data_IF_120475040616
#
_entry.id   IF_120475040616
#
_cell.length_a   1.000
_cell.length_b   1.000
_cell.length_c   1.000
_cell.angle_alpha   90.00
_cell.angle_beta   90.00
_cell.angle_gamma   90.00
#
_symmetry.space_group_name_H-M   'P 1'
#
loop_
_entity.id
_entity.type
_entity.pdbx_description
1 polymer ?
#
# COMPACT_ATOMS: atom_id res chain seq x y z
N UNK A 1 8.57 6.00 11.06
CA UNK A 1 8.82 5.10 10.07
C UNK A 1 9.09 6.09 8.87
N UNK A 2 9.27 5.43 7.61
CA UNK A 2 10.10 7.13 6.55
C UNK A 2 8.75 7.21 6.05
N UNK A 3 8.72 8.11 5.25
CA UNK A 3 7.24 8.47 4.69
C UNK A 3 7.09 8.31 3.77
N UNK A 4 7.60 6.95 2.62
CA UNK A 4 7.23 6.63 1.57
C UNK A 4 7.60 5.34 1.87
N UNK A 5 6.34 4.04 1.43
CA UNK A 5 6.42 2.83 1.40
C UNK A 5 6.74 2.24 -0.02
N UNK A 6 7.01 1.08 0.25
CA UNK A 6 7.35 0.46 -1.11
C UNK A 6 5.85 -0.63 -1.74
N UNK A 7 5.03 -0.48 -2.64
CA UNK A 7 4.26 -0.96 -3.27
C UNK A 7 5.22 -2.42 -4.10
N UNK A 8 4.87 -3.79 -3.31
CA UNK A 8 5.12 -4.70 -4.36
C UNK A 8 4.08 -5.46 -5.46
N UNK A 9 3.13 -5.31 -5.90
CA UNK A 9 2.17 -5.60 -6.69
C UNK A 9 2.46 -5.72 -7.99
N UNK A 10 3.44 -4.75 -8.20
CA UNK A 10 3.65 -4.88 -9.48
C UNK A 10 5.25 -5.69 -10.02
N UNK A 11 5.32 -6.43 -8.89
CA UNK A 11 6.57 -7.37 -8.79
C UNK A 11 6.37 -9.08 -8.79
N UNK A 12 4.92 -8.89 -9.23
CA UNK A 12 4.01 -10.07 -9.08
C UNK A 12 2.93 -10.92 -9.46
N UNK A 13 2.29 -9.40 -10.53
CA UNK A 13 1.18 -9.87 -11.25
C UNK A 13 2.28 -9.82 -12.77
N UNK A 14 1.38 -10.36 -14.16
CA UNK A 14 1.37 -11.07 -15.07
C UNK A 14 2.37 -10.59 -15.63
N UNK A 15 2.62 -8.98 -15.70
CA UNK A 15 4.19 -8.26 -16.26
C UNK A 15 5.06 -8.29 -15.51
N UNK A 16 5.54 -9.36 -14.69
CA UNK A 16 6.02 -9.02 -13.40
C UNK A 16 7.67 -9.29 -14.07
N UNK A 17 8.58 -8.30 -13.66
CA UNK A 17 10.22 -8.70 -13.78
C UNK A 17 10.55 -10.22 -13.54
N UNK A 18 11.86 -10.40 -13.75
CA UNK A 18 12.99 -11.67 -13.28
C UNK A 18 12.93 -11.03 -11.40
N UNK A 19 12.84 -12.40 -11.01
CA UNK A 19 12.89 -12.40 -9.91
C UNK A 19 14.16 -11.88 -9.18
N UNK A 20 14.95 -11.81 -9.61
CA UNK A 20 16.50 -10.81 -9.53
C UNK A 20 16.31 -9.69 -9.34
N UNK A 21 15.79 -8.81 -10.48
CA UNK A 21 15.33 -7.81 -10.65
C UNK A 21 14.65 -7.07 -9.65
N UNK A 22 13.59 -7.87 -9.11
CA UNK A 22 12.70 -7.51 -7.79
C UNK A 22 13.25 -7.70 -6.94
N UNK A 23 14.08 -8.37 -6.37
CA UNK A 23 14.65 -8.33 -5.17
C UNK A 23 15.78 -6.98 -4.90
N UNK A 24 16.38 -6.93 -6.67
CA UNK A 24 17.31 -5.54 -6.33
C UNK A 24 16.29 -4.19 -5.66
N UNK A 25 15.15 -4.24 -7.01
CA UNK A 25 14.56 -3.24 -5.83
C UNK A 25 13.83 -2.94 -4.81
N UNK A 26 13.77 -4.25 -4.25
CA UNK A 26 13.55 -4.52 -2.53
C UNK A 26 14.44 -3.82 -1.85
N UNK A 27 15.41 -4.31 -2.27
CA UNK A 27 17.36 -3.66 -2.10
C UNK A 27 17.14 -2.20 -2.01
N UNK A 28 17.14 -2.04 -3.14
CA UNK A 28 17.46 -0.36 -3.37
C UNK A 28 16.41 0.66 -2.67
N UNK A 29 15.13 -0.06 -2.42
CA UNK A 29 14.10 0.92 -1.40
C UNK A 29 14.38 0.76 -0.07
N UNK A 30 15.01 -0.53 0.47
CA UNK A 30 15.70 -0.21 1.92
C UNK A 30 16.86 0.67 2.08
N UNK A 31 17.97 0.23 1.18
CA UNK A 31 19.24 1.57 1.09
C UNK A 31 19.11 2.66 0.53
N UNK A 32 17.87 3.03 0.28
CA UNK A 32 17.11 4.87 0.48
C UNK A 32 16.59 5.01 1.66
N UNK A 33 15.94 4.01 2.94
CA UNK A 33 15.53 4.18 4.06
C UNK A 33 14.15 3.76 4.25
N UNK A 34 13.54 3.16 2.75
CA UNK A 34 12.45 2.83 2.75
C UNK A 34 12.35 1.56 3.98
N UNK A 35 11.31 1.40 4.83
CA UNK A 35 10.80 0.19 5.88
C UNK A 35 9.50 -0.17 5.92
N UNK A 36 8.62 0.18 4.76
CA UNK A 36 7.34 -0.11 4.83
C UNK A 36 7.08 -1.07 3.74
N UNK A 37 6.93 -2.20 3.05
CA UNK A 37 6.71 -2.97 2.05
C UNK A 37 5.63 -3.57 2.14
N UNK A 38 4.63 -2.95 1.41
CA UNK A 38 3.28 -3.71 1.02
C UNK A 38 3.14 -4.71 -0.08
N UNK A 39 2.36 -5.69 0.39
CA UNK A 39 1.94 -6.85 -0.65
C UNK A 39 0.44 -7.45 -0.13
N UNK A 40 0.46 -8.34 -0.79
CA UNK A 40 -0.75 -9.15 -0.39
C UNK A 40 -0.39 -10.64 -0.65
N UNK A 41 -1.28 -11.62 -0.28
CA UNK A 41 -1.44 -13.18 -0.41
C UNK A 41 -2.22 -13.01 -1.88
N UNK A 42 -2.91 -12.65 -2.19
CA UNK A 42 -3.77 -12.62 -3.69
C UNK A 42 -2.86 -11.85 -4.84
N UNK A 43 -1.90 -11.18 -4.71
CA UNK A 43 -1.05 -10.66 -5.43
C UNK A 43 -0.26 -11.28 -6.74
N UNK A 44 -0.64 -12.31 -7.54
CA UNK A 44 -0.29 -13.65 -8.46
C UNK A 44 -0.49 -13.29 -9.63
N UNK A 45 -0.01 -14.09 -10.39
CA UNK A 45 -0.45 -14.17 -11.46
C UNK A 45 -2.14 -14.71 -11.61
N UNK A 46 -2.16 -15.94 -11.02
CA UNK A 46 -3.00 -16.98 -11.09
C UNK A 46 -3.49 -17.50 -10.24
N UNK A 47 -4.41 -18.39 -9.82
CA UNK A 47 -4.53 -19.18 -8.38
C UNK A 47 -3.34 -20.30 -7.92
N UNK A 48 -2.84 -20.74 -8.59
CA UNK A 48 -1.35 -21.52 -8.73
C UNK A 48 -0.32 -20.84 -8.03
N UNK A 49 0.00 -19.27 -8.04
CA UNK A 49 0.81 -18.79 -7.67
C UNK A 49 0.49 -17.81 -6.63
N UNK A 50 -0.36 -18.14 -5.61
CA UNK A 50 -0.88 -17.15 -4.41
C UNK A 50 0.14 -17.05 -3.75
N UNK A 51 0.51 -16.01 -2.87
CA UNK A 51 1.68 -15.81 -1.83
C UNK A 51 3.27 -15.73 -2.34
N UNK A 52 3.04 -14.90 -4.31
CA UNK A 52 4.03 -15.11 -5.00
C UNK A 52 5.22 -13.63 -4.20
N UNK A 53 4.19 -12.89 -4.28
CA UNK A 53 4.89 -11.77 -3.90
C UNK A 53 5.55 -11.78 -2.04
N UNK A 54 5.02 -12.57 -1.62
CA UNK A 54 4.99 -12.72 -0.03
C UNK A 54 6.47 -13.45 0.18
N UNK A 55 6.33 -14.52 -1.17
CA UNK A 55 7.69 -15.47 -0.67
C UNK A 55 9.08 -14.85 -1.38
N UNK A 56 8.60 -13.89 -2.49
CA UNK A 56 9.53 -12.96 -2.82
C UNK A 56 10.32 -11.89 -1.74
N UNK A 57 9.66 -11.10 -0.84
CA UNK A 57 9.65 -10.58 0.09
C UNK A 57 10.52 -11.29 1.36
N UNK A 58 10.04 -12.70 1.31
CA UNK A 58 10.84 -13.49 2.21
C UNK A 58 12.62 -13.51 1.91
N UNK A 59 12.58 -13.66 0.65
CA UNK A 59 13.83 -14.20 -0.05
C UNK A 59 14.67 -12.62 -0.33
N UNK A 60 14.23 -11.57 -0.38
CA UNK A 60 14.70 -10.26 -0.48
C UNK A 60 15.44 -9.90 1.00
N UNK A 61 14.15 -10.45 1.67
CA UNK A 61 14.68 -9.73 3.34
C UNK A 61 15.39 -10.87 3.82
N UNK A 62 16.47 -11.49 3.70
CA UNK A 62 17.13 -12.32 4.63
C UNK A 62 18.38 -11.52 4.85
N UNK A 63 18.45 -11.86 5.94
CA UNK A 63 19.50 -10.86 7.18
C UNK A 63 18.99 -9.41 7.42
N UNK A 64 17.55 -9.10 6.95
CA UNK A 64 17.61 -7.59 6.79
C UNK A 64 15.76 -7.21 7.37
N UNK A 65 15.47 -8.46 7.91
CA UNK A 65 14.09 -8.72 8.50
C UNK A 65 13.88 -7.78 9.51
N UNK A 66 14.01 -7.37 10.42
CA UNK A 66 14.38 -6.79 11.68
C UNK A 66 13.40 -5.51 11.91
N UNK A 67 13.95 -4.56 10.89
CA UNK A 67 14.03 -3.13 10.71
C UNK A 67 12.93 -2.81 9.59
N UNK A 68 12.32 -3.77 8.98
CA UNK A 68 11.26 -3.86 7.81
C UNK A 68 10.14 -4.02 8.43
N UNK A 69 8.66 -3.27 8.31
CA UNK A 69 7.50 -3.61 8.29
C UNK A 69 7.26 -4.03 7.23
N UNK A 70 6.43 -5.37 6.92
CA UNK A 70 5.84 -6.10 6.23
C UNK A 70 4.33 -6.38 6.22
N UNK A 71 3.83 -5.24 5.35
CA UNK A 71 1.96 -4.78 5.41
C UNK A 71 1.91 -6.32 4.24
N UNK A 72 0.87 -6.99 4.45
CA UNK A 72 -0.16 -7.90 3.60
C UNK A 72 -1.52 -7.97 4.54
N UNK A 73 -1.92 -8.64 3.30
CA UNK A 73 -3.40 -8.80 3.27
C UNK A 73 -4.00 -10.09 3.17
N UNK A 74 -5.23 -9.75 3.34
CA UNK A 74 -6.36 -11.02 3.05
C UNK A 74 -7.74 -10.79 2.63
N UNK A 75 -8.67 -11.63 2.77
CA UNK A 75 -9.87 -11.36 2.08
C UNK A 75 -9.99 -11.38 0.52
N UNK A 76 -9.22 -11.16 -0.04
CA UNK A 76 -8.97 -11.66 -1.65
C UNK A 76 -8.75 -13.05 -2.17
N UNK A 77 -8.66 -13.74 -2.91
CA UNK A 77 -8.21 -14.47 -3.69
C UNK A 77 -8.32 -15.32 -5.18
N UNK A 78 -8.30 -15.69 -5.95
CA UNK A 78 -7.66 -15.81 -7.35
C UNK A 78 -8.43 -17.20 -8.24
N UNK A 79 -9.07 -16.76 -8.75
CA UNK A 79 -9.86 -17.55 -9.84
C UNK A 79 -9.40 -17.97 -11.41
N UNK A 80 -8.43 -18.56 -11.33
CA UNK A 80 -7.74 -17.92 -12.37
C UNK A 80 -6.70 -17.04 -11.92
N UNK A 81 -6.81 -15.90 -13.50
CA UNK A 81 -6.43 -14.89 -13.11
C UNK A 81 -7.24 -14.13 -12.96
N UNK A 82 -8.46 -14.08 -12.59
CA UNK A 82 -9.87 -13.41 -11.79
C UNK A 82 -9.47 -13.07 -10.46
N UNK A 83 -9.75 -11.78 -9.98
CA UNK A 83 -9.76 -11.33 -8.38
C UNK A 83 -11.36 -12.02 -7.93
N UNK A 84 -11.52 -12.22 -6.78
CA UNK A 84 -12.39 -12.38 -6.04
C UNK A 84 -12.43 -12.12 -4.35
N UNK A 85 -13.55 -11.94 -4.08
CA UNK A 85 -13.73 -11.94 -2.89
C UNK A 85 -13.75 -12.86 -1.75
N UNK A 86 -13.08 -12.83 -0.38
CA UNK A 86 -13.78 -13.97 0.14
C UNK A 86 -13.28 -13.65 1.72
N UNK A 87 -14.44 -12.63 2.47
CA UNK A 87 -14.63 -11.92 3.13
C UNK A 87 -14.42 -13.11 4.83
N UNK A 88 -14.79 -14.38 5.01
CA UNK A 88 -15.39 -15.23 5.43
C UNK A 88 -14.05 -15.96 6.41
N UNK A 89 -14.31 -15.56 7.66
CA UNK A 89 -13.98 -15.97 8.53
C UNK A 89 -12.69 -17.23 8.38
N UNK A 90 -13.23 -18.38 8.30
CA UNK A 90 -12.53 -19.61 7.68
C UNK A 90 -11.39 -18.65 6.75
N UNK A 91 -11.77 -17.96 5.89
CA UNK A 91 -10.94 -18.01 4.07
C UNK A 91 -9.86 -17.07 5.02
N UNK A 92 -10.22 -15.70 5.83
CA UNK A 92 -9.10 -15.38 6.55
C UNK A 92 -8.27 -15.62 7.36
N UNK A 93 -8.29 -16.60 8.12
CA UNK A 93 -7.54 -17.54 8.97
C UNK A 93 -7.09 -18.17 8.10
N UNK A 94 -7.51 -18.96 7.09
CA UNK A 94 -6.53 -19.94 6.54
C UNK A 94 -5.35 -19.02 5.44
N UNK A 95 -5.76 -17.85 5.34
CA UNK A 95 -5.03 -16.82 4.48
C UNK A 95 -3.88 -16.34 5.50
N UNK A 96 -3.85 -16.02 6.53
CA UNK A 96 -3.32 -15.50 7.70
C UNK A 96 -1.90 -16.65 7.53
N UNK A 97 -2.73 -18.05 7.68
CA UNK A 97 -1.81 -18.93 8.35
C UNK A 97 -0.92 -19.09 6.74
N UNK A 98 -1.65 -19.24 5.38
CA UNK A 98 -0.51 -19.07 4.41
C UNK A 98 0.49 -17.96 4.82
N UNK A 99 0.25 -16.89 4.41
CA UNK A 99 0.85 -15.54 4.76
C UNK A 99 2.24 -15.56 5.36
N UNK A 100 1.70 -16.31 6.57
CA UNK A 100 2.98 -16.74 7.69
C UNK A 100 4.06 -17.81 7.03
N UNK A 101 3.49 -18.70 6.91
CA UNK A 101 4.39 -19.53 5.56
C UNK A 101 5.05 -18.91 4.39
N UNK A 102 4.57 -18.13 3.70
CA UNK A 102 5.10 -17.63 2.61
C UNK A 102 6.17 -16.12 3.17
N UNK A 103 5.55 -15.88 4.36
CA UNK A 103 6.90 -15.04 4.39
C UNK A 103 7.96 -15.21 5.45
N UNK A 104 7.93 -16.48 5.97
CA UNK A 104 8.85 -17.44 6.59
C UNK A 104 8.83 -17.15 7.83
N UNK A 105 7.94 -16.18 8.91
CA UNK A 105 7.74 -15.75 10.18
C UNK A 105 6.51 -16.33 10.95
N UNK A 106 6.61 -16.05 11.94
CA UNK A 106 5.46 -17.05 13.37
C UNK A 106 4.50 -15.44 13.07
N UNK A 107 4.71 -13.94 12.66
CA UNK A 107 4.19 -13.16 13.10
C UNK A 107 4.17 -12.05 11.87
N UNK A 108 2.85 -11.83 11.24
CA UNK A 108 2.87 -10.31 10.52
C UNK A 108 2.67 -9.57 11.14
N UNK A 109 3.54 -8.20 10.50
CA UNK A 109 3.53 -7.16 10.84
C UNK A 109 2.19 -6.33 11.10
N UNK A 110 2.20 -5.84 9.71
CA UNK A 110 0.75 -5.10 9.21
C UNK A 110 -0.36 -6.31 8.48
N UNK A 111 -1.46 -6.89 9.13
CA UNK A 111 -2.17 -7.83 8.58
C UNK A 111 -3.73 -6.67 8.04
N UNK A 112 -4.23 -6.51 6.68
CA UNK A 112 -5.00 -5.97 6.20
C UNK A 112 -6.01 -7.01 5.57
N UNK A 113 -7.36 -6.05 6.13
CA UNK A 113 -8.28 -6.51 5.51
C UNK A 113 -8.41 -6.03 4.08
N UNK A 114 -8.14 -6.60 3.00
CA UNK A 114 -7.76 -6.07 1.60
C UNK A 114 -9.11 -5.49 0.94
N UNK A 115 -10.69 -5.39 0.96
CA UNK A 115 -11.68 -4.98 0.68
C UNK A 115 -13.25 -5.74 1.64
N UNK A 116 -13.82 -4.88 1.73
CA UNK A 116 -15.03 -5.00 2.34
C UNK A 116 -16.03 -6.23 1.39
N UNK A 117 -16.14 -7.45 1.80
CA UNK A 117 -16.85 -8.15 0.88
C UNK A 117 -18.57 -8.20 1.19
N UNK A 118 -19.27 -7.65 0.38
CA UNK A 118 -21.08 -7.72 0.35
C UNK A 118 -21.50 -8.37 0.95
N UNK A 119 -20.48 -9.72 0.69
CA UNK A 119 -21.70 -11.24 1.26
C UNK A 119 -21.42 -11.77 2.77
N UNK A 120 -20.31 -11.10 3.19
CA UNK A 120 -19.83 -11.25 4.74
C UNK A 120 -20.39 -9.60 5.68
N UNK A 121 -20.71 -9.80 7.11
CA UNK A 121 -20.98 -8.66 7.66
C UNK A 121 -19.71 -8.52 7.97
N UNK A 122 -19.54 -6.94 7.97
CA UNK A 122 -17.70 -6.51 8.08
C UNK A 122 -17.33 -6.28 9.24
N UNK A 123 -18.52 -6.72 10.49
CA UNK A 123 -17.66 -6.25 11.82
C UNK A 123 -17.50 -8.05 12.09
N UNK A 124 -17.77 -8.99 11.55
CA UNK A 124 -17.88 -10.28 11.87
C UNK A 124 -16.04 -10.45 11.06
N UNK A 125 -15.78 -10.19 9.96
CA UNK A 125 -14.63 -10.27 9.03
C UNK A 125 -13.74 -9.49 10.02
N UNK A 126 -14.04 -8.16 10.16
CA UNK A 126 -13.18 -7.48 11.40
C UNK A 126 -12.51 -8.12 12.63
N UNK A 127 -13.62 -8.77 13.17
CA UNK A 127 -13.34 -9.32 14.19
C UNK A 127 -12.88 -10.67 14.29
N UNK A 128 -12.34 -11.06 13.35
CA UNK A 128 -11.29 -12.08 13.05
C UNK A 128 -10.06 -11.78 12.59
N UNK A 129 -9.53 -10.49 12.51
CA UNK A 129 -8.23 -10.10 12.54
C UNK A 129 -8.08 -9.20 13.65
N UNK A 130 -8.87 -8.95 14.45
CA UNK A 130 -8.75 -9.11 16.40
C UNK A 130 -8.82 -10.31 16.54
N UNK A 131 -9.13 -11.57 16.34
CA UNK A 131 -8.54 -12.94 17.08
C UNK A 131 -6.94 -13.10 16.91
N UNK A 132 -7.02 -13.08 15.56
CA UNK A 132 -5.60 -13.36 14.98
C UNK A 132 -4.30 -12.61 15.42
N UNK A 133 -5.39 -11.32 15.90
CA UNK A 133 -4.00 -10.35 16.82
C UNK A 133 -4.02 -10.67 17.80
N UNK A 134 -4.76 -11.13 18.99
CA UNK A 134 -4.99 -11.69 20.40
C UNK A 134 -4.31 -13.26 20.28
N UNK A 135 -4.08 -13.74 18.99
CA UNK A 135 -3.43 -15.15 19.03
C UNK A 135 -1.77 -14.86 18.79
N UNK A 136 -1.98 -13.93 18.90
CA UNK A 136 0.23 -13.15 18.54
C UNK A 136 0.46 -13.50 17.01
N UNK A 137 -0.89 -13.49 16.29
CA UNK A 137 0.13 -14.14 14.37
C UNK A 137 -0.18 -13.15 14.01
N UNK A 138 -0.64 -11.64 14.44
CA UNK A 138 -0.14 -10.39 13.43
C UNK A 138 -0.13 -9.42 14.72
N UNK A 139 1.05 -8.76 14.56
CA UNK A 139 0.88 -7.32 15.44
C UNK A 139 -0.11 -6.72 15.48
N UNK A 140 0.03 -6.17 14.26
CA UNK A 140 -1.07 -4.48 13.92
C UNK A 140 -2.31 -5.13 12.80
N UNK A 141 -3.36 -4.54 13.00
CA UNK A 141 -4.30 -4.60 12.03
C UNK A 141 -4.48 -3.21 11.13
N UNK A 142 -4.85 -3.63 9.83
CA UNK A 142 -5.32 -2.28 9.39
C UNK A 142 -6.14 -2.90 8.33
N UNK A 143 -7.02 -1.56 7.54
CA UNK A 143 -8.39 -2.06 6.78
C UNK A 143 -8.07 -1.40 5.43
N UNK A 144 -9.13 -2.11 4.23
CA UNK A 144 -8.53 -1.18 2.98
C UNK A 144 -9.49 -1.18 2.19
N UNK A 145 -9.97 -0.02 1.63
CA UNK A 145 -11.14 -0.09 0.60
C UNK A 145 -12.11 0.33 1.76
N UNK A 146 -11.96 0.72 2.36
CA UNK A 146 -13.39 1.08 3.49
C UNK A 146 -13.48 3.28 3.64
N UNK A 147 -14.74 3.15 3.36
CA UNK A 147 -14.90 4.38 4.10
C UNK A 147 -15.06 4.73 5.45
N UNK A 148 -15.56 6.00 5.75
CA UNK A 148 -15.93 6.63 6.98
C UNK A 148 -16.64 5.36 8.11
N UNK A 149 -17.64 5.51 8.12
CA UNK A 149 -18.26 4.55 8.86
C UNK A 149 -18.25 3.38 8.99
N UNK A 150 -17.07 2.85 8.10
CA UNK A 150 -16.30 1.33 8.14
C UNK A 150 -15.22 1.11 9.22
N UNK A 151 -14.31 2.63 9.04
CA UNK A 151 -13.10 3.00 9.65
C UNK A 151 -13.91 3.18 11.13
N UNK A 152 -14.84 3.46 11.18
CA UNK A 152 -15.51 3.77 12.68
C UNK A 152 -15.72 2.53 13.02
N UNK A 153 -16.57 1.65 12.26
CA UNK A 153 -16.91 0.12 12.95
C UNK A 153 -15.42 -0.77 13.18
N UNK A 154 -14.57 -0.36 12.77
CA UNK A 154 -13.79 -1.33 12.51
C UNK A 154 -12.57 -0.96 14.12
N UNK A 155 -12.46 0.35 14.16
CA UNK A 155 -12.03 0.86 15.25
C UNK A 155 -12.87 0.78 16.40
N UNK A 156 -13.79 0.31 16.83
CA UNK A 156 -14.68 0.16 17.84
C UNK A 156 -14.38 -1.21 17.94
N UNK A 157 -14.01 -2.59 17.20
CA UNK A 157 -13.90 -3.65 17.39
C UNK A 157 -12.21 -3.61 17.82
N UNK A 158 -11.55 -3.30 17.06
CA UNK A 158 -9.97 -3.60 17.08
C UNK A 158 -9.15 -2.17 17.17
N UNK A 159 -7.79 -2.03 17.39
CA UNK A 159 -6.73 -0.93 17.48
C UNK A 159 -6.41 -1.09 15.82
N UNK A 160 -7.02 -0.15 14.99
CA UNK A 160 -7.18 0.52 13.25
C UNK A 160 -5.67 1.28 13.65
N UNK A 161 -4.43 0.42 12.59
CA UNK A 161 -3.18 1.29 12.84
C UNK A 161 -3.21 1.78 11.55
N UNK A 162 -4.10 1.53 10.35
CA UNK A 162 -3.53 1.95 8.97
C UNK A 162 -4.87 1.39 8.22
N UNK A 163 -5.08 2.90 7.40
CA UNK A 163 -6.30 2.46 6.64
C UNK A 163 -5.67 2.57 4.77
N UNK A 164 -5.87 1.53 3.75
CA UNK A 164 -4.86 1.59 2.60
C UNK A 164 -5.95 1.91 1.50
N UNK A 165 -6.44 3.18 1.11
CA UNK A 165 -7.39 3.32 0.11
C UNK A 165 -6.61 3.99 -1.00
N UNK A 166 -7.24 3.61 -2.64
CA UNK A 166 -6.99 4.54 -3.64
C UNK A 166 -6.88 6.01 -3.35
N UNK A 167 -5.89 6.88 -3.42
CA UNK A 167 -5.54 8.33 -3.93
C UNK A 167 -4.44 8.60 -4.63
N UNK A 168 -4.41 9.55 -5.46
CA UNK A 168 -3.75 9.67 -6.31
C UNK A 168 -4.24 11.47 -6.93
N UNK A 169 -3.74 12.15 -7.77
CA UNK A 169 -4.06 13.79 -8.23
C UNK A 169 -5.83 13.65 -9.17
N UNK A 170 -5.02 12.03 -10.12
CA UNK A 170 -6.66 11.81 -10.76
C UNK A 170 -7.46 11.33 -9.78
N UNK A 171 -7.80 11.05 -8.22
CA UNK A 171 -8.11 9.99 -7.61
C UNK A 171 -8.76 10.49 -6.39
N UNK A 172 -9.26 11.53 -6.37
CA UNK A 172 -9.19 12.23 -4.89
C UNK A 172 -10.54 12.02 -4.01
N UNK A 173 -10.93 10.93 -4.12
CA UNK A 173 -12.85 10.33 -3.40
C UNK A 173 -12.46 10.36 -2.08
N UNK A 174 -11.21 10.15 -0.86
CA UNK A 174 -10.92 9.74 0.15
C UNK A 174 -10.52 11.23 1.17
N UNK A 175 -10.20 12.27 0.08
CA UNK A 175 -9.90 13.92 0.57
C UNK A 175 -11.79 13.84 1.04
N UNK A 176 -12.47 14.13 -0.22
CA UNK A 176 -13.68 14.91 -0.38
C UNK A 176 -14.84 14.35 0.24
N UNK A 177 -14.66 12.74 0.61
CA UNK A 177 -15.27 11.91 1.65
C UNK A 177 -15.37 12.10 2.81
N UNK A 178 -14.14 12.79 3.39
CA UNK A 178 -13.65 12.51 4.48
C UNK A 178 -12.64 11.07 5.36
N UNK A 179 -12.41 11.02 4.71
CA UNK A 179 -11.79 9.29 4.67
C UNK A 179 -9.93 9.77 5.49
N UNK A 180 -9.24 10.62 4.59
CA UNK A 180 -8.07 11.30 5.01
C UNK A 180 -8.43 11.73 6.65
N UNK A 181 -9.06 12.54 6.30
CA UNK A 181 -9.78 13.53 7.83
C UNK A 181 -9.72 12.75 8.68
N UNK A 182 -10.29 11.83 8.77
CA UNK A 182 -10.50 10.62 9.74
C UNK A 182 -9.84 10.09 9.98
N UNK A 183 -8.97 9.58 9.51
CA UNK A 183 -7.54 9.21 9.87
C UNK A 183 -6.56 9.97 10.63
N UNK A 184 -6.58 11.41 9.90
CA UNK A 184 -5.42 12.52 10.42
C UNK A 184 -6.49 12.39 12.26
N UNK A 185 -7.32 12.45 12.51
CA UNK A 185 -8.19 13.01 13.38
C UNK A 185 -7.85 11.54 14.73
N UNK A 186 -7.70 10.56 14.29
CA UNK A 186 -7.62 8.88 15.02
C UNK A 186 -6.35 9.23 14.94
N UNK A 187 -5.31 9.69 14.39
CA UNK A 187 -3.61 9.60 14.29
C UNK A 187 -3.39 8.01 13.98
N UNK A 188 -4.34 7.11 12.69
CA UNK A 188 -4.04 5.84 11.62
C UNK A 188 -3.54 6.41 11.00
N UNK A 189 -2.49 5.87 10.34
CA UNK A 189 -1.47 5.83 9.11
C UNK A 189 -2.58 5.70 7.85
N UNK A 190 -2.85 6.61 6.91
CA UNK A 190 -3.39 6.50 5.75
C UNK A 190 -2.40 6.20 4.44
N UNK A 191 -2.00 5.22 3.39
CA UNK A 191 -1.46 4.58 2.87
C UNK A 191 -2.11 4.32 1.51
N UNK A 192 -1.93 5.45 0.90
CA UNK A 192 -2.41 6.21 -0.83
C UNK A 192 -1.79 4.67 -1.52
N UNK A 193 -2.87 3.91 -2.16
CA UNK A 193 -2.24 2.76 -3.14
C UNK A 193 -2.58 3.31 -4.48
N UNK A 194 -1.91 2.87 -5.57
CA UNK A 194 -1.88 4.03 -6.74
C UNK A 194 -1.69 5.46 -7.25
N UNK A 195 -0.68 5.35 -6.38
CA UNK A 195 -0.53 7.35 -5.79
C UNK A 195 0.25 8.02 -6.77
N UNK A 196 0.44 6.95 -8.52
CA UNK A 196 0.49 7.56 -9.46
C UNK A 196 -0.27 7.29 -10.87
N UNK A 197 -1.50 6.96 -10.16
CA UNK A 197 -2.95 6.79 -10.90
C UNK A 197 -2.65 5.35 -11.60
N UNK A 198 -1.85 4.26 -10.75
CA UNK A 198 -1.79 2.99 -11.41
C UNK A 198 -1.07 2.48 -12.38
N UNK A 199 -0.41 1.00 -12.31
CA UNK A 199 0.69 0.44 -13.49
C UNK A 199 0.61 1.24 -14.91
N UNK A 200 -0.37 1.72 -15.75
CA UNK A 200 -0.39 1.99 -16.36
C UNK A 200 -0.13 3.43 -16.43
N UNK A 201 -0.27 4.33 -15.99
CA UNK A 201 -0.51 6.03 -15.48
C UNK A 201 1.02 6.27 -15.22
N UNK A 202 1.67 5.44 -14.23
CA UNK A 202 2.58 5.52 -13.49
C UNK A 202 3.99 6.39 -14.40
N UNK A 203 4.03 6.00 -15.78
CA UNK A 203 4.73 6.43 -16.36
C UNK A 203 4.35 7.72 -17.33
N UNK A 204 2.89 7.93 -17.14
CA UNK A 204 2.64 9.63 -18.02
C UNK A 204 2.45 10.42 -17.00
N UNK A 205 2.61 10.18 -15.88
CA UNK A 205 2.18 11.37 -14.56
C UNK A 205 1.96 12.54 -15.63
N UNK A 206 3.44 12.67 -16.17
CA UNK A 206 3.97 14.09 -16.95
C UNK A 206 2.57 15.14 -17.83
N UNK A 207 2.10 13.64 -18.79
CA UNK A 207 1.27 14.01 -19.74
C UNK A 207 0.14 14.85 -19.37
N UNK A 208 -0.88 14.54 -18.06
CA UNK A 208 -2.38 14.98 -17.96
C UNK A 208 -2.29 15.99 -17.04
N UNK A 209 -1.40 16.37 -16.57
CA UNK A 209 -1.16 17.40 -15.34
C UNK A 209 -0.53 18.86 -15.66
N UNK A 210 -0.78 20.18 -16.57
CA UNK A 210 0.16 20.88 -16.79
C UNK A 210 1.07 21.85 -15.59
N UNK A 211 0.17 21.70 -14.17
CA UNK A 211 1.08 21.93 -13.16
C UNK A 211 1.89 21.26 -12.61
N UNK A 212 1.70 20.32 -12.87
CA UNK A 212 2.69 19.16 -11.92
C UNK A 212 3.70 18.93 -13.01
N UNK A 213 3.62 19.44 -14.40
CA UNK A 213 5.01 19.25 -15.22
C UNK A 213 5.62 20.80 -15.00
N UNK A 214 4.73 21.84 -14.38
CA UNK A 214 5.45 23.04 -14.28
C UNK A 214 6.60 23.61 -13.37
N UNK A 215 5.65 22.09 -12.40
CA UNK A 215 6.58 22.08 -11.04
C UNK A 215 8.08 20.82 -10.90
N UNK A 216 7.57 20.25 -11.92
CA UNK A 216 8.57 19.47 -12.21
C UNK A 216 10.43 19.80 -12.51
N UNK A 217 9.87 20.56 -13.74
CA UNK A 217 10.66 21.85 -14.52
C UNK A 217 11.29 22.35 -13.49
N UNK A 218 10.64 23.56 -12.95
CA UNK A 218 10.99 24.46 -12.04
C UNK A 218 11.86 24.02 -10.53
N UNK A 219 11.66 22.50 -10.85
CA UNK A 219 12.77 21.93 -9.41
C UNK A 219 13.79 21.20 -10.14
N UNK A 220 13.77 20.91 -11.39
CA UNK A 220 14.56 19.90 -12.00
C UNK A 220 14.46 18.28 -11.64
N UNK A 221 13.25 17.94 -10.86
CA UNK A 221 12.77 16.79 -10.83
C UNK A 221 11.57 15.47 -11.59
N UNK A 222 11.46 14.78 -11.35
CA UNK A 222 10.37 13.82 -12.11
C UNK A 222 9.31 14.41 -11.79
N UNK A 223 7.70 14.40 -12.41
CA UNK A 223 6.70 14.57 -12.15
C UNK A 223 6.24 13.68 -11.20
N UNK A 224 6.60 12.57 -11.08
CA UNK A 224 6.44 11.67 -10.39
C UNK A 224 6.79 11.52 -8.63
N UNK A 225 8.05 12.31 -8.85
CA UNK A 225 8.43 13.38 -7.16
C UNK A 225 7.13 14.44 -7.02
N UNK A 226 7.03 15.49 -7.83
CA UNK A 226 5.69 16.02 -7.37
C UNK A 226 4.76 15.57 -7.12
N UNK A 227 4.02 15.00 -7.79
CA UNK A 227 2.58 13.71 -7.58
C UNK A 227 3.10 13.34 -6.01
N UNK A 228 4.03 12.61 -4.96
CA UNK A 228 4.32 12.17 -4.28
C UNK A 228 4.25 13.09 -3.31
N UNK A 229 5.23 14.57 -3.68
CA UNK A 229 5.02 15.48 -2.47
C UNK A 229 3.81 15.77 -2.72
N UNK A 230 2.81 16.28 -3.56
CA UNK A 230 1.73 16.64 -3.48
C UNK A 230 0.78 16.04 -1.94
N UNK A 231 1.09 14.64 -2.61
CA UNK A 231 0.36 13.51 -1.51
C UNK A 231 0.86 13.75 0.06
N UNK A 232 1.99 13.92 0.17
CA UNK A 232 2.80 13.64 1.30
C UNK A 232 2.06 15.11 2.52
N UNK A 233 1.95 16.56 1.23
CA UNK A 233 1.79 17.91 2.08
C UNK A 233 0.17 17.50 2.29
N UNK A 234 -0.34 16.68 2.41
CA UNK A 234 -2.17 16.68 2.72
C UNK A 234 -2.25 16.41 4.01
N UNK A 235 -1.48 15.51 4.87
CA UNK A 235 -1.68 15.36 6.40
C UNK A 235 -0.31 14.67 6.69
N UNK A 236 0.47 15.08 7.99
CA UNK A 236 1.70 13.86 8.34
C UNK A 236 1.07 12.18 8.57
N UNK A 237 0.07 11.71 8.20
CA UNK A 237 -0.45 10.46 8.04
C UNK A 237 -0.72 10.09 6.84
N UNK A 238 -0.17 10.92 5.94
CA UNK A 238 -0.40 10.06 4.73
C UNK A 238 1.16 9.64 4.29
N UNK A 239 1.26 8.39 4.29
CA UNK A 239 2.30 7.41 3.59
C UNK A 239 1.94 6.91 2.17
N UNK A 240 2.36 7.40 1.31
CA UNK A 240 2.34 6.91 -0.26
C UNK A 240 3.05 5.57 -0.64
N UNK A 241 2.66 4.56 -0.88
CA UNK A 241 3.08 3.07 -1.30
C UNK A 241 3.27 3.66 -3.01
N UNK A 242 4.15 3.41 -3.56
CA UNK A 242 4.09 3.60 -4.53
C UNK A 242 4.40 2.26 -5.37
N UNK A 243 4.31 1.90 -6.36
CA UNK A 243 4.49 0.69 -6.95
C UNK A 243 5.54 0.51 -7.82
N UNK A 244 6.82 0.16 -7.64
CA UNK A 244 7.82 -0.18 -8.33
C UNK A 244 8.28 -1.40 -8.63
N UNK A 245 8.88 -1.72 -9.87
CA UNK A 245 9.38 -3.28 -10.23
C UNK A 245 10.99 -2.94 -11.21
N UNK A 246 11.50 -1.73 -10.60
CA UNK A 246 12.88 -1.68 -11.07
C UNK A 246 13.46 -0.52 -9.70
N UNK A 247 14.63 -0.98 -9.86
CA UNK A 247 15.70 0.18 -8.74
C UNK A 247 14.98 1.27 -9.01
N UNK A 248 15.26 2.23 -10.16
CA UNK A 248 15.17 3.38 -10.29
C UNK A 248 13.93 3.78 -10.32
N UNK A 249 12.77 3.48 -10.64
CA UNK A 249 11.48 3.87 -10.45
C UNK A 249 11.32 3.83 -8.73
N UNK A 250 11.82 3.34 -7.89
CA UNK A 250 11.93 3.57 -6.31
C UNK A 250 12.79 4.58 -5.46
N UNK A 251 14.02 3.93 -6.09
CA UNK A 251 14.78 5.59 -5.61
C UNK A 251 15.04 7.09 -6.11
N UNK A 252 14.01 7.19 -7.57
CA UNK A 252 13.67 8.22 -7.94
C UNK A 252 12.36 8.85 -7.26
N UNK A 253 11.71 7.82 -6.33
CA UNK A 253 10.04 8.15 -5.59
C UNK A 253 10.48 8.71 -4.63
N UNK A 254 11.26 8.01 -4.06
CA UNK A 254 11.79 8.21 -2.73
C UNK A 254 12.63 9.67 -2.75
N UNK A 255 13.05 10.34 -3.45
CA UNK A 255 13.34 11.53 -3.26
C UNK A 255 12.24 12.40 -2.96
N UNK A 256 11.13 12.25 -3.42
CA UNK A 256 9.97 13.08 -2.93
C UNK A 256 9.72 13.79 -1.78
N UNK A 257 10.07 12.57 -0.73
CA UNK A 257 10.05 13.26 0.59
C UNK A 257 11.31 14.49 0.88
N UNK A 258 12.08 15.26 0.14
CA UNK A 258 12.82 15.86 0.30
C UNK A 258 12.53 17.36 -0.40
N UNK A 259 11.70 16.79 -1.29
CA UNK A 259 10.97 18.09 -2.32
C UNK A 259 9.58 19.00 -1.56
N UNK A 260 10.08 20.40 -1.05
CA UNK A 260 9.33 21.28 -1.16
C UNK A 260 8.39 21.85 -1.83
N UNK A 261 6.95 21.66 -2.07
CA UNK A 261 6.06 23.07 -3.09
C UNK A 261 5.82 23.25 -2.22
N UNK A 262 6.07 24.88 -3.11
CA UNK A 262 5.15 26.24 -2.91
C UNK A 262 3.97 26.19 -2.42
N UNK A 263 3.35 27.29 -1.83
CA UNK A 263 1.93 27.13 -1.58
C UNK A 263 1.29 27.34 -3.11
N UNK A 264 2.02 27.93 -3.97
CA UNK A 264 1.19 28.60 -5.73
C UNK A 264 1.10 27.15 -5.52
N UNK A 265 2.14 26.41 -5.76
CA UNK A 265 2.05 25.23 -7.04
C UNK A 265 1.24 23.74 -5.70
N UNK A 266 1.07 24.32 -5.26
CA UNK A 266 0.51 22.93 -4.05
C UNK A 266 -1.63 23.50 -4.50
N UNK A 267 -1.78 24.72 -4.36
CA UNK A 267 -2.71 25.54 -5.11
C UNK A 267 -3.03 25.07 -6.52
N UNK A 268 -2.17 25.06 -7.47
CA UNK A 268 -2.25 25.17 -9.04
C UNK A 268 -2.28 23.37 -9.22
N UNK A 269 -1.92 22.44 -8.46
CA UNK A 269 -2.13 21.38 -8.78
C UNK A 269 -3.35 20.77 -8.02
N UNK A 270 -3.77 21.48 -6.64
CA UNK A 270 -5.05 20.96 -5.99
C UNK A 270 -6.44 21.34 -6.98
N UNK A 271 -6.13 22.55 -7.80
CA UNK A 271 -7.38 23.25 -7.77
C UNK A 271 -7.94 22.26 -9.61
N UNK A 272 -7.06 21.13 -9.67
CA UNK A 272 -7.42 19.99 -10.96
C UNK A 272 -8.02 18.96 -10.60
#
# INVERSE_FOLDING_TARGET
MFPIGLGEMPMSLSSRPPEERSIRTIHAALDAGVNLIDTADAYARDHTDIGHGERLIAKALKGRRDDVIVATKGGHTRNGEAWELDGRPEHIRAACEASLRALETDRIDLYQYHRPDPDVPYAEAIGTFKELQDEGKVRWVGISNANVEQIELACSIVDVVAVQNQLSLEYRSPIAKGEVAECERRGIAFLPWSPLGGIRSAADAAGRHDPVQAAADAHGVSPQQVALAWLLSLSEVVIPIPGASRPESITDSVKAVDLELSADELAAIGAE
#
